data_IF_014381601929
#
_entry.id   IF_014381601929
#
_cell.length_a   1.000
_cell.length_b   1.000
_cell.length_c   1.000
_cell.angle_alpha   90.00
_cell.angle_beta   90.00
_cell.angle_gamma   90.00
#
_symmetry.space_group_name_H-M   'P 1'
#
loop_
_entity.id
_entity.type
_entity.pdbx_description
1 polymer ?
#
# COMPACT_ATOMS: atom_id res chain seq x y z
N UNK A 1 7.87 18.76 7.68
CA UNK A 1 8.80 18.43 6.40
C UNK A 1 8.01 16.95 5.58
N UNK A 2 8.02 17.41 4.47
CA UNK A 2 7.44 16.06 3.81
C UNK A 2 8.57 15.42 3.40
N UNK A 3 8.43 13.88 3.42
CA UNK A 3 8.98 12.78 3.20
C UNK A 3 8.27 12.02 1.68
N UNK A 4 8.90 11.91 0.70
CA UNK A 4 8.57 10.87 -0.33
C UNK A 4 9.10 9.54 0.08
N UNK A 5 8.65 8.84 -0.15
CA UNK A 5 9.27 6.87 0.24
C UNK A 5 8.95 6.28 -1.21
N UNK A 6 9.94 5.81 -1.76
CA UNK A 6 9.64 5.06 -3.00
C UNK A 6 9.90 3.76 -2.80
N UNK A 7 9.72 2.60 -3.28
CA UNK A 7 10.32 1.09 -2.97
C UNK A 7 10.57 0.76 -4.29
N UNK A 8 12.10 0.70 -4.73
CA UNK A 8 12.23 0.41 -6.35
C UNK A 8 12.86 -0.91 -6.59
N UNK A 9 12.01 -1.66 -7.31
CA UNK A 9 11.90 -2.82 -7.80
C UNK A 9 12.16 -3.12 -9.20
N UNK A 10 13.36 -3.12 -9.43
CA UNK A 10 13.96 -3.05 -11.35
C UNK A 10 13.07 -2.45 -11.78
N UNK A 11 12.73 -1.01 -11.51
CA UNK A 11 11.92 0.28 -11.77
C UNK A 11 12.54 1.50 -11.83
N UNK A 12 14.16 1.53 -11.90
CA UNK A 12 14.58 2.91 -11.84
C UNK A 12 13.74 3.95 -13.31
N UNK A 13 13.58 3.07 -14.31
CA UNK A 13 13.40 3.90 -15.37
C UNK A 13 11.69 4.32 -15.08
N UNK A 14 11.19 4.15 -14.18
CA UNK A 14 9.84 5.04 -13.53
C UNK A 14 9.85 5.38 -12.60
N UNK A 15 10.67 5.28 -11.84
CA UNK A 15 11.40 6.22 -10.68
C UNK A 15 11.89 7.87 -11.26
N UNK A 16 12.58 7.48 -12.35
CA UNK A 16 13.00 8.96 -12.41
C UNK A 16 11.74 9.50 -13.46
N UNK A 17 11.05 9.09 -13.84
CA UNK A 17 9.94 9.76 -14.38
C UNK A 17 9.26 10.75 -12.93
N UNK A 18 8.83 9.74 -12.27
CA UNK A 18 8.18 9.88 -10.94
C UNK A 18 9.46 11.25 -10.26
N UNK A 19 10.50 11.05 -10.29
CA UNK A 19 10.79 12.25 -9.87
C UNK A 19 10.97 13.64 -10.38
N UNK A 20 10.58 13.54 -11.94
CA UNK A 20 10.54 14.32 -12.84
C UNK A 20 9.29 15.13 -12.58
N UNK A 21 8.08 13.94 -11.99
CA UNK A 21 6.85 15.27 -11.65
C UNK A 21 7.04 15.42 -11.07
N UNK A 22 7.76 15.49 -9.81
CA UNK A 22 7.62 15.95 -8.33
C UNK A 22 7.95 17.56 -8.38
N UNK A 23 7.26 18.44 -7.89
CA UNK A 23 7.51 20.25 -7.71
C UNK A 23 8.72 20.76 -7.78
N UNK A 24 9.39 21.52 -8.49
CA UNK A 24 10.82 21.84 -8.42
C UNK A 24 10.55 23.42 -7.42
N UNK A 25 9.63 24.04 -6.77
CA UNK A 25 9.38 24.99 -6.13
C UNK A 25 10.14 24.71 -4.89
N UNK A 26 11.05 25.19 -4.44
CA UNK A 26 11.70 25.42 -3.45
C UNK A 26 11.26 25.92 -2.43
N UNK A 27 10.13 26.73 -2.59
CA UNK A 27 9.52 27.65 -1.25
C UNK A 27 8.87 26.05 -0.07
N UNK A 28 8.69 24.95 -0.23
CA UNK A 28 8.47 23.53 0.30
C UNK A 28 9.55 22.49 0.35
N UNK A 29 10.17 22.12 1.44
CA UNK A 29 11.03 21.63 1.64
C UNK A 29 10.56 20.17 1.72
N UNK A 30 11.12 19.29 0.65
CA UNK A 30 10.81 17.82 0.79
C UNK A 30 11.71 17.15 0.83
N UNK A 31 11.99 15.88 1.02
CA UNK A 31 13.21 14.83 0.54
C UNK A 31 12.52 13.58 -0.19
N UNK A 32 13.70 12.69 -1.10
CA UNK A 32 13.01 11.46 -1.61
C UNK A 32 13.81 10.57 -1.11
N UNK A 33 13.15 9.77 -0.42
CA UNK A 33 13.97 8.07 0.19
C UNK A 33 13.04 7.47 -0.90
N UNK A 34 14.73 6.63 -1.49
CA UNK A 34 14.53 5.44 -2.71
C UNK A 34 14.80 4.72 -1.57
N UNK A 35 13.85 3.27 -1.58
CA UNK A 35 14.41 1.89 -0.77
C UNK A 35 14.56 1.24 -2.18
N UNK A 36 15.82 0.90 -2.25
CA UNK A 36 16.44 0.02 -3.45
C UNK A 36 15.92 -1.59 -3.00
N UNK A 37 15.04 -2.25 -3.67
CA UNK A 37 14.98 -3.74 -2.77
C UNK A 37 15.11 -4.42 -4.05
N UNK A 38 16.35 -4.24 -4.83
CA UNK A 38 17.07 -5.35 -5.95
C UNK A 38 18.24 -4.69 -5.57
N UNK A 39 18.96 -5.37 -4.88
CA UNK A 39 20.10 -5.82 -4.24
C UNK A 39 21.36 -5.37 -5.55
N UNK A 40 21.01 -6.58 -6.61
CA UNK A 40 21.93 -6.52 -7.73
C UNK A 40 21.68 -5.61 -8.90
N UNK A 41 20.79 -4.53 -8.26
CA UNK A 41 20.53 -3.84 -9.77
C UNK A 41 21.26 -2.18 -9.02
N UNK A 42 22.50 -1.59 -9.50
CA UNK A 42 22.73 -0.74 -9.27
C UNK A 42 22.72 0.78 -10.00
N UNK A 43 21.33 0.59 -10.81
CA UNK A 43 20.41 1.72 -11.68
C UNK A 43 20.12 2.60 -11.42
N UNK A 44 19.56 2.49 -9.94
CA UNK A 44 19.02 3.30 -9.47
C UNK A 44 20.00 4.74 -8.83
N UNK A 45 21.03 4.30 -8.66
CA UNK A 45 22.22 5.23 -7.97
C UNK A 45 22.48 6.49 -8.63
N UNK A 46 22.07 6.29 -10.19
CA UNK A 46 22.49 7.31 -10.95
C UNK A 46 21.42 8.40 -10.71
N UNK A 47 20.62 8.18 -9.82
CA UNK A 47 19.17 8.91 -8.76
C UNK A 47 20.10 9.88 -7.74
N UNK A 48 20.82 9.43 -6.88
CA UNK A 48 21.10 9.93 -6.55
C UNK A 48 21.88 11.97 -5.66
N UNK A 49 21.34 12.17 -4.85
CA UNK A 49 21.73 13.85 -5.05
C UNK A 49 21.58 14.10 -3.41
N UNK A 50 21.72 15.39 -3.21
CA UNK A 50 21.31 15.84 -1.90
C UNK A 50 20.25 15.97 -1.03
N UNK A 51 18.71 16.14 -2.31
CA UNK A 51 17.65 15.68 -1.88
C UNK A 51 16.78 13.46 -2.20
N UNK A 52 17.83 13.75 -2.64
CA UNK A 52 17.51 12.21 -2.73
C UNK A 52 18.60 11.31 -2.11
N UNK A 53 18.04 10.34 -0.72
CA UNK A 53 18.77 8.96 -0.59
C UNK A 53 18.26 7.76 -0.83
N UNK A 54 19.05 7.39 -0.94
CA UNK A 54 18.82 5.49 -1.48
C UNK A 54 19.21 4.85 -0.13
N UNK A 55 18.56 4.40 0.40
CA UNK A 55 18.70 2.71 1.06
C UNK A 55 18.39 1.71 0.24
N UNK A 56 19.33 0.59 1.22
CA UNK A 56 19.76 -0.31 0.80
C UNK A 56 18.83 -1.48 1.09
N UNK A 57 17.82 -2.31 0.78
CA UNK A 57 17.67 -3.94 1.41
C UNK A 57 18.78 -4.92 1.32
N UNK A 58 18.89 -5.40 1.99
CA UNK A 58 20.22 -6.58 1.51
C UNK A 58 19.26 -7.43 0.92
N UNK A 59 18.23 -7.97 0.92
CA UNK A 59 17.13 -8.54 0.00
C UNK A 59 15.94 -8.07 -0.67
N UNK A 60 15.14 -8.75 -1.34
CA UNK A 60 14.02 -8.23 -1.68
C UNK A 60 13.02 -8.77 -0.51
N UNK A 61 12.80 -7.66 0.72
CA UNK A 61 11.69 -7.50 1.45
C UNK A 61 10.19 -7.60 1.09
N UNK A 62 9.68 -7.58 -0.12
CA UNK A 62 8.35 -7.29 -0.72
C UNK A 62 8.66 -5.40 -0.37
N UNK A 63 7.11 -5.48 -0.67
CA UNK A 63 6.50 -3.63 -1.02
C UNK A 63 6.58 -3.27 0.40
N UNK A 64 5.88 -4.26 1.41
CA UNK A 64 5.75 -3.45 3.16
C UNK A 64 7.41 -3.31 3.52
N UNK A 65 7.66 -4.62 3.66
CA UNK A 65 9.22 -4.58 4.37
C UNK A 65 9.93 -3.45 3.54
N UNK A 66 10.39 -3.21 2.46
CA UNK A 66 10.71 -1.85 1.71
C UNK A 66 10.50 -0.38 2.08
N UNK A 67 9.14 -0.43 2.83
CA UNK A 67 8.32 0.75 3.27
C UNK A 67 8.80 0.91 4.46
N UNK A 68 8.74 -0.26 5.58
CA UNK A 68 9.40 0.04 6.78
C UNK A 68 10.73 0.43 6.87
N UNK A 69 11.62 -0.36 5.98
CA UNK A 69 13.06 0.23 6.18
C UNK A 69 13.08 1.85 5.65
N UNK A 70 12.41 2.39 4.75
CA UNK A 70 12.58 3.87 4.68
C UNK A 70 11.37 4.49 5.88
N UNK A 71 10.59 4.11 6.37
CA UNK A 71 9.51 4.76 7.58
C UNK A 71 10.61 4.71 8.69
N UNK A 72 11.45 3.89 8.58
CA UNK A 72 12.05 3.87 10.42
C UNK A 72 13.08 4.60 10.27
N UNK A 73 13.49 4.96 9.11
CA UNK A 73 14.94 5.98 8.84
C UNK A 73 14.38 7.22 8.66
N UNK A 74 13.21 7.35 8.36
CA UNK A 74 12.32 8.82 8.24
C UNK A 74 11.98 9.01 9.88
N UNK A 75 11.60 8.40 10.47
CA UNK A 75 11.36 8.30 11.66
C UNK A 75 12.23 8.93 13.29
N UNK A 76 13.37 8.29 12.85
CA UNK A 76 14.44 8.11 13.33
C UNK A 76 15.27 10.12 13.26
N UNK A 77 15.00 10.23 11.97
CA UNK A 77 15.65 11.66 11.68
C UNK A 77 14.24 12.56 12.11
N UNK A 78 12.81 12.02 11.86
CA UNK A 78 11.99 13.44 11.76
C UNK A 78 10.73 12.59 12.48
N UNK A 79 10.58 12.40 13.34
CA UNK A 79 9.39 11.48 14.20
C UNK A 79 7.86 12.25 14.12
N UNK A 80 8.23 13.85 13.51
CA UNK A 80 7.07 14.83 13.07
C UNK A 80 6.80 14.77 11.68
N UNK A 81 7.20 14.36 10.83
CA UNK A 81 7.15 14.47 9.49
C UNK A 81 5.84 13.83 8.36
N UNK A 82 5.79 13.80 7.52
CA UNK A 82 4.53 13.65 6.95
C UNK A 82 5.06 12.53 5.88
N UNK A 83 4.96 11.60 5.95
CA UNK A 83 5.45 10.40 4.81
C UNK A 83 4.66 9.97 3.90
N UNK A 84 5.24 10.00 2.74
CA UNK A 84 4.31 9.98 1.23
C UNK A 84 4.87 8.85 0.60
N UNK A 85 4.26 8.01 0.52
CA UNK A 85 4.59 6.90 -0.14
C UNK A 85 3.51 6.77 -1.31
N UNK A 86 4.78 6.21 -2.31
CA UNK A 86 4.24 6.60 -4.01
C UNK A 86 5.00 5.60 -4.49
N UNK A 87 3.52 5.04 -5.23
CA UNK A 87 4.08 3.68 -6.02
C UNK A 87 5.37 4.49 -7.51
N UNK A 88 6.59 3.87 -7.59
CA UNK A 88 7.61 3.77 -8.95
C UNK A 88 6.71 4.47 -10.33
N UNK A 89 5.29 3.95 -10.57
CA UNK A 89 4.36 4.02 -11.56
C UNK A 89 3.33 5.20 -11.34
N UNK A 90 3.59 5.73 -10.00
CA UNK A 90 2.72 7.05 -9.46
C UNK A 90 3.17 7.94 -10.30
N UNK A 91 2.20 9.40 -10.72
CA UNK A 91 2.98 10.72 -10.58
C UNK A 91 2.53 11.51 -10.19
N UNK A 92 3.07 12.82 -9.57
CA UNK A 92 2.15 13.79 -9.07
C UNK A 92 1.38 14.71 -10.30
N UNK A 93 0.49 15.41 -10.15
CA UNK A 93 0.04 16.41 -10.63
C UNK A 93 0.30 18.13 -10.09
N UNK A 94 0.79 18.71 -11.04
CA UNK A 94 1.55 20.05 -10.68
C UNK A 94 0.37 20.71 -9.19
N UNK A 95 1.70 21.13 -8.65
CA UNK A 95 1.69 22.52 -7.48
C UNK A 95 0.64 21.79 -6.21
N UNK A 96 1.16 20.50 -5.72
CA UNK A 96 0.39 19.59 -4.84
C UNK A 96 1.03 20.07 -3.27
N UNK A 97 2.09 20.23 -2.90
CA UNK A 97 3.06 20.17 -2.25
C UNK A 97 2.82 21.16 -0.63
N UNK A 98 2.01 22.19 -1.29
CA UNK A 98 1.86 23.34 -0.88
C UNK A 98 0.58 22.74 0.19
N UNK A 99 -0.81 22.28 -0.75
CA UNK A 99 -1.84 21.94 0.04
C UNK A 99 -1.63 20.93 1.44
N UNK A 100 -0.74 20.16 0.92
CA UNK A 100 -0.77 18.48 2.05
C UNK A 100 0.09 18.96 3.49
N UNK A 101 0.60 20.02 3.51
CA UNK A 101 1.26 20.39 4.79
C UNK A 101 -0.45 21.79 5.52
N UNK A 102 -0.42 22.52 4.91
CA UNK A 102 -1.60 23.13 5.31
C UNK A 102 -3.23 22.09 4.76
N UNK A 103 -3.62 20.93 4.48
CA UNK A 103 -4.36 19.74 4.86
C UNK A 103 -4.32 19.43 6.13
N UNK A 104 -3.28 18.73 6.31
CA UNK A 104 -3.01 18.13 8.05
C UNK A 104 -2.93 19.10 9.25
N UNK A 105 -2.74 21.14 8.70
CA UNK A 105 -2.96 21.97 9.66
C UNK A 105 -4.26 21.70 9.64
N UNK A 106 -5.26 21.53 8.81
CA UNK A 106 -6.75 21.85 8.48
C UNK A 106 -7.29 21.09 9.16
N UNK A 107 -6.73 19.52 9.26
CA UNK A 107 -7.06 18.08 9.56
C UNK A 107 -6.40 17.13 10.37
N UNK A 108 -5.94 17.89 11.68
CA UNK A 108 -5.25 17.31 12.46
C UNK A 108 -5.68 15.83 13.02
N UNK A 109 -6.56 15.61 13.14
CA UNK A 109 -7.42 14.31 13.42
C UNK A 109 -6.70 13.35 12.33
N UNK A 110 -6.59 13.36 11.02
CA UNK A 110 -6.15 12.62 10.19
C UNK A 110 -4.78 11.92 10.08
N UNK A 111 -4.55 10.58 10.47
CA UNK A 111 -3.58 9.56 10.32
C UNK A 111 -3.05 9.18 9.42
N UNK A 112 -3.68 8.74 8.50
CA UNK A 112 -3.31 8.41 6.95
C UNK A 112 -4.45 8.40 6.20
N UNK A 113 -3.65 9.11 5.02
CA UNK A 113 -4.54 9.62 4.09
C UNK A 113 -4.43 8.95 2.52
N UNK A 114 -5.30 9.03 1.91
CA UNK A 114 -5.38 8.23 0.56
C UNK A 114 -5.23 9.42 -0.28
N UNK A 115 -4.94 9.59 -1.52
CA UNK A 115 -5.51 10.26 -2.70
C UNK A 115 -6.49 10.00 -3.38
N UNK A 116 -7.26 10.99 -4.26
CA UNK A 116 -7.68 10.14 -5.58
C UNK A 116 -6.53 9.73 -6.73
N UNK A 117 -7.01 8.51 -6.95
CA UNK A 117 -6.01 7.68 -8.24
C UNK A 117 -6.64 7.78 -9.15
N UNK A 118 -6.36 8.88 -10.47
CA UNK A 118 -6.63 8.47 -11.84
C UNK A 118 -5.67 7.48 -12.73
N UNK A 119 -6.44 6.98 -13.40
CA UNK A 119 -5.75 6.28 -14.74
C UNK A 119 -4.89 7.37 -15.64
N UNK A 120 -4.22 6.93 -16.61
CA UNK A 120 -3.42 7.62 -17.77
C UNK A 120 -4.88 8.29 -18.45
N UNK A 121 -5.77 8.10 -18.83
CA UNK A 121 -6.84 8.41 -19.44
C UNK A 121 -7.96 9.31 -18.56
N UNK A 122 -7.52 9.18 -17.07
CA UNK A 122 -8.70 10.11 -16.66
C UNK A 122 -9.59 9.77 -15.90
N UNK A 123 -9.73 8.60 -15.56
CA UNK A 123 -10.58 7.69 -15.22
C UNK A 123 -10.05 7.61 -13.46
N UNK A 124 -11.03 7.16 -12.34
CA UNK A 124 -11.43 6.47 -11.42
C UNK A 124 -10.64 5.94 -11.29
N UNK A 125 -9.61 5.39 -10.89
CA UNK A 125 -8.71 3.98 -10.67
C UNK A 125 -9.34 3.78 -8.90
N UNK A 126 -9.18 5.05 -8.32
CA UNK A 126 -8.70 4.38 -6.69
C UNK A 126 -9.22 5.68 -5.90
N UNK A 127 -10.74 5.89 -4.85
CA UNK A 127 -11.05 7.00 -4.46
C UNK A 127 -11.59 6.73 -2.85
N UNK A 128 -11.12 5.50 -2.23
CA UNK A 128 -11.18 5.09 -1.29
C UNK A 128 -11.70 3.62 -1.22
N UNK A 129 -11.47 2.69 0.10
CA UNK A 129 -11.83 1.74 0.07
C UNK A 129 -12.91 1.41 1.61
N UNK A 130 -13.14 0.18 1.22
CA UNK A 130 -14.94 -0.43 1.94
C UNK A 130 -14.47 -1.53 2.34
N UNK A 131 -14.43 -2.23 3.76
CA UNK A 131 -14.51 -3.80 4.30
C UNK A 131 -15.58 -4.25 4.90
N UNK A 132 -16.38 -5.21 4.64
CA UNK A 132 -17.57 -5.61 4.80
C UNK A 132 -16.89 -6.80 5.66
N UNK A 133 -16.93 -7.06 7.02
CA UNK A 133 -16.32 -8.22 7.77
C UNK A 133 -17.45 -9.44 7.81
N UNK A 134 -18.95 -8.82 7.65
CA UNK A 134 -19.80 -10.02 7.59
C UNK A 134 -20.01 -10.94 6.54
N UNK A 135 -19.25 -10.04 5.32
CA UNK A 135 -19.34 -11.06 4.30
C UNK A 135 -18.18 -11.10 3.74
N UNK A 136 -16.91 -10.72 4.31
CA UNK A 136 -15.41 -10.51 4.05
C UNK A 136 -14.76 -9.98 2.46
N UNK A 137 -16.11 -8.57 2.29
CA UNK A 137 -15.79 -7.94 0.74
C UNK A 137 -14.87 -6.95 1.56
N UNK A 138 -13.89 -7.17 0.41
CA UNK A 138 -12.38 -6.16 0.34
C UNK A 138 -12.70 -5.05 -1.10
N UNK A 139 -13.65 -3.92 -0.94
CA UNK A 139 -14.04 -3.29 -1.82
C UNK A 139 -12.82 -2.23 -2.43
N UNK A 140 -12.92 -1.48 -3.15
CA UNK A 140 -12.85 -0.36 -4.09
C UNK A 140 -13.82 0.57 -4.28
N UNK A 141 -14.16 1.83 -3.73
CA UNK A 141 -15.25 2.69 -4.50
C UNK A 141 -14.98 3.86 -4.71
N UNK A 142 -15.65 4.86 -5.62
CA UNK A 142 -15.60 6.10 -5.80
C UNK A 142 -16.44 6.74 -4.41
N UNK A 143 -15.87 7.33 -3.17
CA UNK A 143 -16.08 7.74 -1.96
C UNK A 143 -16.38 9.36 -2.53
N UNK A 144 -15.31 9.59 -3.28
CA UNK A 144 -15.10 11.30 -3.17
C UNK A 144 -16.71 12.05 -4.47
N UNK A 145 -17.00 11.00 -5.30
CA UNK A 145 -17.93 11.52 -6.90
C UNK A 145 -19.25 12.26 -6.18
N UNK A 146 -19.55 11.94 -5.27
CA UNK A 146 -20.94 12.59 -4.33
C UNK A 146 -20.99 13.54 -2.89
N UNK A 147 -19.53 14.10 -3.00
CA UNK A 147 -19.13 14.76 -1.46
C UNK A 147 -18.94 16.06 -2.30
N UNK A 148 -18.91 16.98 -1.26
CA UNK A 148 -18.14 18.33 -1.33
C UNK A 148 -17.17 18.28 -0.32
N UNK A 149 -17.56 17.45 0.30
CA UNK A 149 -16.05 17.16 1.49
C UNK A 149 -15.12 17.21 1.15
N UNK A 150 -13.59 18.14 2.17
CA UNK A 150 -12.63 17.86 2.03
C UNK A 150 -11.93 16.42 1.96
N UNK A 151 -12.22 15.62 2.75
CA UNK A 151 -12.32 14.08 2.88
C UNK A 151 -13.26 13.29 2.99
N UNK A 152 -12.99 12.21 3.11
CA UNK A 152 -14.23 11.23 3.94
C UNK A 152 -13.77 9.69 4.27
N UNK A 153 -14.01 9.52 5.61
CA UNK A 153 -13.25 8.59 5.96
C UNK A 153 -13.61 6.79 5.36
N UNK A 154 -12.84 6.21 4.79
CA UNK A 154 -12.75 4.87 4.34
C UNK A 154 -11.91 3.76 5.18
N UNK A 155 -12.46 2.76 5.24
CA UNK A 155 -11.46 1.58 5.77
C UNK A 155 -10.38 1.28 5.52
N UNK A 156 -10.20 1.38 4.25
CA UNK A 156 -8.95 1.29 3.41
C UNK A 156 -8.43 2.37 2.41
N UNK A 157 -6.66 2.16 2.33
CA UNK A 157 -6.23 3.86 0.80
C UNK A 157 -5.39 2.52 0.45
N UNK A 158 -4.71 2.49 -1.12
CA UNK A 158 -4.13 1.74 -1.53
C UNK A 158 -2.47 2.07 -1.44
N UNK A 159 -1.73 1.28 -1.53
CA UNK A 159 -0.48 1.40 -1.34
C UNK A 159 -0.06 2.45 -2.40
N UNK A 160 -0.66 2.54 -3.31
CA UNK A 160 0.01 2.85 -4.91
C UNK A 160 0.14 4.61 -4.36
N UNK A 161 -0.77 5.46 -3.17
CA UNK A 161 -0.39 6.70 -3.29
C UNK A 161 -1.47 6.71 -1.43
N UNK A 162 0.26 6.57 -0.48
CA UNK A 162 -0.42 6.45 0.86
C UNK A 162 0.29 7.90 2.04
N UNK A 163 -0.10 8.50 2.73
CA UNK A 163 -0.14 9.77 3.35
C UNK A 163 0.30 9.23 4.92
N UNK A 164 1.38 8.99 5.40
CA UNK A 164 0.86 9.47 7.04
C UNK A 164 1.30 10.33 7.57
N UNK A 165 0.71 10.55 8.76
CA UNK A 165 1.14 11.73 9.25
C UNK A 165 1.70 11.17 10.73
N UNK A 166 3.25 11.43 10.92
CA UNK A 166 3.93 10.67 11.79
C UNK A 166 3.49 11.06 12.97
N UNK A 167 3.39 12.59 13.16
CA UNK A 167 2.62 12.84 14.43
C UNK A 167 1.33 12.32 15.31
N UNK A 168 1.10 11.63 14.47
CA UNK A 168 -0.21 10.63 14.68
C UNK A 168 0.35 9.78 15.53
N UNK A 169 1.39 9.01 15.60
CA UNK A 169 1.71 8.12 15.80
C UNK A 169 3.00 7.90 17.42
N UNK A 170 2.44 7.07 18.66
CA UNK A 170 3.46 7.41 19.48
C UNK A 170 4.60 6.61 19.42
N UNK A 171 4.61 5.55 18.25
CA UNK A 171 5.69 4.90 18.29
C UNK A 171 5.57 4.78 16.69
N UNK A 172 6.98 3.92 15.75
CA UNK A 172 7.29 3.97 14.39
C UNK A 172 5.73 2.90 13.58
N UNK A 173 5.39 3.61 12.94
CA UNK A 173 4.44 2.66 12.34
C UNK A 173 4.95 1.89 11.58
N UNK A 174 4.31 0.65 11.11
CA UNK A 174 5.03 -0.28 9.92
C UNK A 174 3.84 -1.50 9.54
N UNK A 175 4.12 -1.87 8.43
CA UNK A 175 3.66 -2.86 7.85
C UNK A 175 3.91 -3.82 8.34
N UNK A 176 2.68 -4.99 8.52
CA UNK A 176 2.90 -6.70 9.16
C UNK A 176 4.09 -7.04 8.05
N UNK A 177 5.07 -7.49 8.22
CA UNK A 177 6.13 -8.34 7.48
C UNK A 177 5.57 -9.92 7.48
N UNK A 178 4.38 -10.42 7.96
CA UNK A 178 3.73 -11.15 6.54
C UNK A 178 3.38 -11.19 5.78
N UNK A 179 3.04 -9.86 5.04
CA UNK A 179 2.48 -9.45 3.85
C UNK A 179 3.55 -9.03 2.97
N UNK A 180 3.70 -10.03 2.02
CA UNK A 180 5.26 -10.16 1.16
C UNK A 180 4.84 -8.85 0.04
N UNK A 181 3.76 -8.64 -0.25
CA UNK A 181 3.25 -8.10 -1.44
C UNK A 181 1.46 -8.51 -1.55
N UNK A 182 0.86 -7.33 -1.73
CA UNK A 182 -1.07 -7.33 -1.98
C UNK A 182 -1.46 -7.62 -0.38
N UNK A 183 -2.16 -6.98 -0.07
CA UNK A 183 -3.03 -6.93 1.49
C UNK A 183 -2.20 -5.93 2.35
N UNK A 184 -1.11 -5.63 2.26
CA UNK A 184 -0.64 -4.94 3.29
C UNK A 184 -0.61 -3.53 3.80
N UNK A 185 -1.20 -3.18 2.59
CA UNK A 185 -2.03 -1.62 2.68
C UNK A 185 -3.03 -1.60 3.61
N UNK A 186 -3.78 -2.80 3.42
CA UNK A 186 -5.35 -3.22 3.67
C UNK A 186 -4.94 -3.42 5.07
N UNK A 187 -3.84 -4.49 5.52
CA UNK A 187 -3.70 -4.70 7.11
C UNK A 187 -3.47 -3.34 7.74
N UNK A 188 -2.48 -2.92 7.10
CA UNK A 188 -1.89 -1.36 7.99
C UNK A 188 -3.27 -0.50 8.45
N UNK A 189 -4.06 -0.56 7.17
CA UNK A 189 -5.40 0.63 7.83
C UNK A 189 -6.52 -0.24 8.64
N UNK A 190 -6.46 -1.35 8.21
CA UNK A 190 -7.43 -2.01 9.76
C UNK A 190 -6.70 -2.15 10.75
N UNK A 191 -5.60 -2.51 11.08
CA UNK A 191 -4.89 -2.57 12.17
C UNK A 191 -4.89 -1.00 13.05
N UNK A 192 -4.98 -0.01 12.22
CA UNK A 192 -3.91 1.56 13.04
C UNK A 192 -5.90 1.86 13.33
N UNK A 193 -6.31 1.90 12.16
CA UNK A 193 -7.88 1.74 12.33
C UNK A 193 -8.53 1.07 13.97
N UNK A 194 -8.14 -0.03 13.91
CA UNK A 194 -8.60 -0.51 15.65
C UNK A 194 -7.74 0.10 16.65
N UNK A 195 -6.72 1.01 16.54
CA UNK A 195 -5.87 1.52 17.53
C UNK A 195 -6.91 2.98 17.44
N UNK A 196 -7.80 3.27 16.87
CA UNK A 196 -8.56 4.60 16.76
C UNK A 196 -7.59 5.59 15.81
N UNK A 197 -7.03 5.17 15.12
CA UNK A 197 -6.30 6.17 13.80
C UNK A 197 -7.64 6.62 12.84
N UNK A 198 -7.72 7.45 12.39
CA UNK A 198 -8.85 8.03 11.23
C UNK A 198 -8.15 8.13 9.90
N UNK A 199 -8.86 6.80 9.51
CA UNK A 199 -8.17 6.66 7.91
C UNK A 199 -9.07 7.08 6.66
N UNK A 200 -8.73 8.27 5.94
CA UNK A 200 -9.14 9.20 4.93
C UNK A 200 -8.64 8.74 3.38
N UNK A 201 -9.63 9.41 2.76
CA UNK A 201 -8.83 9.79 1.36
C UNK A 201 -9.57 11.14 1.06
N UNK A 202 -8.61 12.00 0.31
CA UNK A 202 -9.32 13.17 -0.19
C UNK A 202 -9.31 13.05 -1.83
N UNK A 203 -10.04 14.23 -2.41
CA UNK A 203 -9.64 14.41 -3.83
C UNK A 203 -9.15 15.74 -4.01
N UNK A 204 -8.46 16.61 -2.81
CA UNK A 204 -7.88 17.90 -3.10
C UNK A 204 -6.30 17.37 -3.80
N UNK A 205 -5.60 16.65 -3.64
CA UNK A 205 -4.75 16.30 -4.48
C UNK A 205 -4.77 14.99 -4.70
N UNK A 206 -4.06 14.55 -5.99
CA UNK A 206 -4.42 13.46 -6.27
C UNK A 206 -3.11 12.91 -7.72
N UNK A 207 -3.02 11.57 -8.04
CA UNK A 207 -2.17 11.23 -8.79
C UNK A 207 -2.60 10.35 -9.94
N UNK A 208 -1.64 10.36 -10.78
CA UNK A 208 -1.84 9.54 -12.25
C UNK A 208 -1.44 8.12 -12.08
N UNK A 209 -1.93 7.26 -12.37
CA UNK A 209 -1.19 5.86 -12.39
C UNK A 209 -1.30 5.02 -13.26
N UNK A 210 -0.15 3.97 -13.65
CA UNK A 210 -0.14 3.01 -14.67
C UNK A 210 -0.01 1.86 -13.77
N UNK A 211 -0.92 1.23 -13.77
CA UNK A 211 -1.62 -0.20 -12.90
C UNK A 211 -0.87 -1.20 -13.58
N UNK A 212 -0.20 -1.85 -12.62
CA UNK A 212 0.81 -2.77 -12.95
C UNK A 212 1.97 -3.17 -13.93
N UNK A 213 2.49 -1.68 -14.13
CA UNK A 213 3.84 -2.04 -14.89
C UNK A 213 4.74 -2.80 -14.67
N UNK A 214 4.61 -3.17 -13.44
CA UNK A 214 6.28 -3.87 -12.65
C UNK A 214 5.44 -5.04 -12.58
N UNK A 215 3.99 -5.74 -11.90
CA UNK A 215 4.04 -6.90 -11.02
C UNK A 215 3.29 -7.45 -12.71
N UNK A 216 3.00 -7.52 -13.52
CA UNK A 216 2.27 -7.89 -14.46
C UNK A 216 3.39 -8.94 -15.32
N UNK A 217 4.87 -8.76 -14.98
CA UNK A 217 5.82 -9.52 -15.38
C UNK A 217 5.67 -10.70 -15.05
N UNK A 218 5.36 -10.87 -13.64
CA UNK A 218 5.33 -12.32 -12.64
C UNK A 218 4.08 -13.04 -12.69
N UNK A 219 3.05 -13.06 -13.63
CA UNK A 219 1.47 -13.30 -13.15
C UNK A 219 1.28 -14.36 -12.08
N UNK A 220 2.25 -15.81 -12.38
CA UNK A 220 2.52 -16.54 -11.48
C UNK A 220 2.64 -16.10 -9.39
N UNK A 221 4.02 -15.79 -9.48
CA UNK A 221 3.86 -14.80 -8.21
C UNK A 221 3.23 -13.48 -7.81
N UNK A 222 2.33 -13.00 -8.80
CA UNK A 222 1.31 -11.86 -8.38
C UNK A 222 0.09 -12.79 -7.38
N UNK A 223 -0.21 -13.57 -8.41
CA UNK A 223 -1.42 -14.13 -7.80
C UNK A 223 -1.22 -15.37 -6.28
N UNK A 224 0.02 -15.61 -6.92
CA UNK A 224 0.38 -16.35 -5.15
C UNK A 224 0.58 -15.68 -4.26
N UNK A 225 0.93 -14.46 -3.83
CA UNK A 225 1.20 -13.56 -2.81
C UNK A 225 -0.21 -12.48 -2.11
N UNK A 226 -1.04 -12.23 -3.66
CA UNK A 226 -2.47 -11.87 -3.71
C UNK A 226 -3.21 -12.75 -3.14
N UNK A 227 -3.37 -14.01 -3.24
CA UNK A 227 -4.26 -15.16 -2.82
C UNK A 227 -3.94 -15.34 -1.38
N UNK A 228 -2.21 -14.89 -0.65
CA UNK A 228 -2.24 -15.39 0.18
C UNK A 228 -2.18 -14.07 1.38
N UNK A 229 -2.05 -13.05 0.89
CA UNK A 229 -2.37 -11.78 1.57
C UNK A 229 -3.90 -11.99 1.68
N UNK A 230 -5.26 -12.04 0.69
CA UNK A 230 -6.37 -12.37 1.08
C UNK A 230 -6.76 -13.09 2.07
N UNK A 231 -6.19 -14.39 2.29
CA UNK A 231 -6.88 -15.24 3.08
C UNK A 231 -5.73 -14.72 4.32
N UNK A 232 -4.85 -14.38 5.09
CA UNK A 232 -4.57 -13.37 5.88
C UNK A 232 -5.40 -12.65 6.38
N UNK A 233 -5.67 -11.66 5.31
CA UNK A 233 -6.69 -10.82 5.50
C UNK A 233 -7.83 -11.20 6.31
N UNK A 234 -8.69 -12.71 5.42
CA UNK A 234 -9.90 -12.95 5.92
C UNK A 234 -9.86 -13.29 7.59
N UNK A 235 -8.69 -14.22 7.66
CA UNK A 235 -8.59 -14.79 8.90
C UNK A 235 -8.33 -13.81 9.95
N UNK A 236 -7.66 -12.54 9.58
CA UNK A 236 -7.60 -11.55 10.89
C UNK A 236 -8.98 -10.78 10.98
N UNK A 237 -9.48 -10.57 10.36
CA UNK A 237 -10.66 -9.23 9.91
C UNK A 237 -12.39 -10.24 9.65
N UNK A 238 -12.20 -11.17 9.53
CA UNK A 238 -13.51 -11.89 9.28
C UNK A 238 -13.54 -13.25 10.61
N UNK A 239 -15.38 -13.68 10.81
CA UNK A 239 -15.33 -14.68 11.65
C UNK A 239 -14.94 -15.86 10.69
N UNK A 240 -14.50 -16.99 11.66
CA UNK A 240 -14.65 -18.54 10.92
C UNK A 240 -15.34 -18.79 9.68
N UNK A 241 -16.34 -18.60 9.63
CA UNK A 241 -17.68 -18.72 8.95
C UNK A 241 -17.06 -18.34 7.25
N UNK A 242 -17.15 -16.82 7.84
CA UNK A 242 -17.11 -15.80 6.14
C UNK A 242 -15.38 -16.29 5.97
N UNK A 243 -14.56 -16.76 6.68
CA UNK A 243 -13.67 -17.15 5.82
C UNK A 243 -13.45 -18.62 5.19
N UNK A 244 -14.20 -19.64 5.63
CA UNK A 244 -14.36 -20.64 5.20
C UNK A 244 -15.06 -20.40 3.98
N UNK A 245 -15.97 -20.19 3.92
CA UNK A 245 -16.83 -19.93 2.51
C UNK A 245 -16.42 -19.33 1.60
N UNK A 246 -15.14 -17.97 2.04
CA UNK A 246 -14.37 -17.75 0.97
C UNK A 246 -13.22 -18.08 0.66
N UNK A 247 -12.46 -19.38 1.46
CA UNK A 247 -11.73 -20.08 1.24
C UNK A 247 -12.29 -20.89 0.03
N UNK A 248 -13.33 -21.60 0.31
CA UNK A 248 -13.54 -22.96 -0.22
C UNK A 248 -14.23 -22.07 -2.03
N UNK A 249 -14.81 -20.87 -1.93
CA UNK A 249 -15.30 -20.30 -3.38
C UNK A 249 -13.82 -20.36 -3.87
N UNK A 250 -12.36 -19.32 -3.20
CA UNK A 250 -11.38 -19.37 -3.91
C UNK A 250 -10.45 -20.77 -4.85
N UNK A 251 -10.91 -22.01 -3.67
CA UNK A 251 -10.70 -22.75 -4.24
C UNK A 251 -11.23 -23.11 -5.44
N UNK A 252 -12.92 -23.40 -5.59
CA UNK A 252 -13.93 -23.78 -6.86
C UNK A 252 -12.94 -22.93 -7.76
N UNK A 253 -13.15 -21.48 -7.60
CA UNK A 253 -12.81 -20.70 -8.83
C UNK A 253 -11.41 -20.91 -9.56
N UNK A 254 -10.50 -21.60 -8.63
CA UNK A 254 -9.42 -22.07 -8.98
C UNK A 254 -9.25 -23.35 -9.78
N UNK A 255 -9.85 -24.22 -9.50
CA UNK A 255 -10.68 -25.34 -10.48
C UNK A 255 -10.70 -24.83 -11.43
N UNK A 256 -12.11 -24.38 -11.72
CA UNK A 256 -12.54 -23.36 -12.94
C UNK A 256 -11.41 -23.22 -13.81
N UNK A 257 -10.41 -22.09 -13.55
CA UNK A 257 -9.61 -21.36 -13.90
C UNK A 257 -8.51 -22.28 -14.78
N UNK A 258 -8.14 -23.93 -13.76
CA UNK A 258 -6.99 -24.47 -14.46
C UNK A 258 -7.34 -24.55 -16.29
N UNK A 259 -8.26 -24.85 -16.80
CA UNK A 259 -8.82 -25.08 -18.19
C UNK A 259 -8.22 -23.63 -19.37
N UNK A 260 -8.74 -22.28 -18.50
CA UNK A 260 -8.68 -21.02 -19.65
C UNK A 260 -7.71 -20.47 -18.93
N UNK A 261 -7.42 -20.49 -17.68
CA UNK A 261 -5.89 -19.71 -17.31
C UNK A 261 -5.13 -20.47 -16.44
N UNK A 262 -4.02 -21.50 -16.63
CA UNK A 262 -3.73 -22.40 -15.61
C UNK A 262 -2.93 -21.95 -14.84
N UNK A 263 -1.86 -20.65 -15.21
CA UNK A 263 -1.30 -19.84 -14.50
C UNK A 263 -1.66 -18.88 -13.40
N UNK A 264 -3.02 -18.41 -13.73
CA UNK A 264 -3.90 -18.18 -12.49
C UNK A 264 -4.09 -19.28 -11.47
N UNK A 265 -4.81 -20.12 -12.15
CA UNK A 265 -5.01 -21.42 -11.08
C UNK A 265 -4.11 -21.73 -10.54
N UNK A 266 -2.72 -22.35 -10.93
CA UNK A 266 -1.71 -23.06 -9.86
C UNK A 266 -1.50 -21.79 -8.62
N UNK A 267 -1.14 -20.70 -9.44
CA UNK A 267 -1.00 -19.26 -8.51
C UNK A 267 -2.24 -19.11 -7.20
N UNK A 268 -3.23 -19.02 -7.45
CA UNK A 268 -4.15 -19.50 -6.41
C UNK A 268 -3.77 -20.81 -5.62
N UNK A 269 -4.04 -21.55 -6.21
CA UNK A 269 -3.37 -22.91 -5.51
C UNK A 269 -2.12 -22.74 -4.33
N UNK A 270 -1.15 -22.24 -4.77
CA UNK A 270 -0.02 -21.92 -4.52
C UNK A 270 -0.20 -20.91 -3.06
N UNK A 271 -0.51 -20.22 -3.06
CA UNK A 271 -1.30 -19.17 -2.28
C UNK A 271 -1.94 -19.33 -1.07
N UNK A 272 -3.05 -20.31 -1.69
CA UNK A 272 -3.35 -21.20 -0.50
C UNK A 272 -2.68 -22.29 0.42
N UNK A 273 -1.96 -23.23 -0.34
CA UNK A 273 -0.99 -23.88 0.16
C UNK A 273 0.52 -22.89 1.10
N UNK A 274 0.66 -21.91 0.78
CA UNK A 274 0.91 -20.88 1.84
C UNK A 274 0.81 -20.63 2.54
N UNK A 275 -0.04 -19.80 2.63
CA UNK A 275 -1.24 -19.77 4.03
C UNK A 275 -1.22 -20.83 4.99
N UNK A 276 -1.47 -21.99 4.27
CA UNK A 276 -1.78 -23.72 5.17
C UNK A 276 -0.70 -24.00 5.96
N UNK A 277 0.53 -23.61 5.57
CA UNK A 277 1.98 -23.82 6.05
C UNK A 277 2.30 -22.91 6.77
N UNK A 278 1.27 -21.50 7.42
CA UNK A 278 2.20 -20.87 8.31
C UNK A 278 0.90 -21.15 9.50
N UNK A 279 0.22 -22.13 9.19
CA UNK A 279 -0.68 -22.56 10.58
C UNK A 279 0.17 -23.14 10.99
N UNK A 280 0.52 -23.16 12.48
CA UNK A 280 1.93 -24.24 13.38
C UNK A 280 0.85 -25.31 13.05
N UNK A 281 1.46 -26.59 12.87
CA UNK A 281 0.46 -28.03 13.44
C UNK A 281 0.11 -28.07 14.96
N UNK A 282 -1.01 -27.73 14.92
CA UNK A 282 -1.52 -27.25 16.49
C UNK A 282 -1.61 -26.61 17.52
N UNK A 283 -2.39 -25.30 16.98
CA UNK A 283 -2.62 -24.47 17.77
C UNK A 283 -3.64 -23.49 17.22
N UNK A 284 -5.52 -24.21 17.09
CA UNK A 284 -6.36 -23.50 17.33
C UNK A 284 -6.67 -22.83 18.68
N UNK A 285 -5.82 -21.86 18.73
CA UNK A 285 -6.28 -21.02 20.11
C UNK A 285 -7.16 -19.98 20.02
N UNK A 286 -8.84 -20.33 20.56
CA UNK A 286 -9.62 -19.59 20.82
C UNK A 286 -8.87 -18.18 21.64
N UNK A 287 -8.76 -16.64 20.94
CA UNK A 287 -9.11 -15.42 21.05
C UNK A 287 -10.50 -15.61 21.55
N UNK A 288 -11.00 -15.24 22.81
CA UNK A 288 -11.90 -15.12 23.27
C UNK A 288 -11.94 -13.53 22.91
N UNK A 289 -12.93 -12.67 22.93
CA UNK A 289 -13.39 -11.08 22.33
C UNK A 289 -13.62 -11.20 24.00
N UNK A 290 -12.61 -10.56 24.91
CA UNK A 290 -12.65 -9.71 26.15
C UNK A 290 -12.84 -8.51 25.53
#
# INVERSE_FOLDING_TARGET
MIYFLVVNYYSTNLVTKLIRSLPVDKKIEYKTIIVNNSPDDDSIYALKNEEILILNALDNLGFGGGCNLGINWIYTQEPQAIVWIINPDAYLKENILAQVELFFEAYPEISILGTIVHTPTGDVWFAGGRFIPATGAILTQDLLSNTDADYVACDWITGCSFIINLRKFDECPHFDPAYFLYYEDFDFCRRYANQGHLIAVTKQFGVLHQPSSITNRYVFRKIKNSSYGYLLSLDRYTNKVVFLLRLVRLIIYALILIIVKPQVAFGKFAGVFMYCRRLPKGHWRSQSLS
#
